data_IF_101781019480
#
_entry.id   IF_101781019480
#
_cell.length_a   1.000
_cell.length_b   1.000
_cell.length_c   1.000
_cell.angle_alpha   90.00
_cell.angle_beta   90.00
_cell.angle_gamma   90.00
#
_symmetry.space_group_name_H-M   'P 1'
#
loop_
_entity.id
_entity.type
_entity.pdbx_description
1 polymer ?
#
# COMPACT_ATOMS: atom_id res chain seq x y z
N UNK A 1 19.24 12.99 -15.71
CA UNK A 1 20.42 12.34 -16.83
C UNK A 1 21.59 11.49 -16.14
N UNK A 2 22.60 10.93 -16.80
CA UNK A 2 23.32 9.75 -16.53
C UNK A 2 24.20 10.23 -15.04
N UNK A 3 24.09 11.92 -15.07
CA UNK A 3 25.61 12.26 -14.22
C UNK A 3 24.61 12.19 -13.28
N UNK A 4 23.56 12.18 -12.93
CA UNK A 4 22.22 12.10 -11.56
C UNK A 4 22.48 10.64 -11.31
N UNK A 5 22.58 9.96 -12.00
CA UNK A 5 21.74 8.64 -11.81
C UNK A 5 23.36 8.02 -10.96
N UNK A 6 24.40 8.00 -12.00
CA UNK A 6 26.35 7.73 -11.58
C UNK A 6 26.02 8.66 -9.82
N UNK A 7 25.69 10.05 -9.20
CA UNK A 7 25.54 10.85 -8.44
C UNK A 7 24.98 9.71 -7.47
N UNK A 8 23.51 9.29 -7.66
CA UNK A 8 22.40 8.10 -6.82
C UNK A 8 23.23 7.49 -6.33
N UNK A 9 23.66 6.62 -7.26
CA UNK A 9 24.19 5.15 -7.10
C UNK A 9 25.56 5.45 -5.93
N UNK A 10 26.60 6.28 -6.11
CA UNK A 10 27.09 6.52 -5.42
C UNK A 10 26.50 6.87 -4.18
N UNK A 11 26.21 7.61 -4.07
CA UNK A 11 25.48 8.50 -2.52
C UNK A 11 25.15 7.09 -2.41
N UNK A 12 24.08 6.45 -2.53
CA UNK A 12 23.71 4.69 -1.98
C UNK A 12 24.73 3.88 -1.74
N UNK A 13 25.47 3.61 -2.22
CA UNK A 13 26.96 2.68 -1.59
C UNK A 13 27.52 3.65 -1.00
N UNK A 14 28.07 5.04 -0.48
CA UNK A 14 28.53 5.44 0.64
C UNK A 14 27.68 5.34 1.96
N UNK A 15 26.24 5.51 1.76
CA UNK A 15 25.21 5.62 2.52
C UNK A 15 24.84 4.14 3.28
N UNK A 16 25.24 3.39 2.32
CA UNK A 16 25.43 1.68 3.17
C UNK A 16 26.55 1.40 4.07
N UNK A 17 27.45 1.84 3.58
CA UNK A 17 28.81 1.83 4.64
C UNK A 17 28.84 2.51 5.39
N UNK A 18 27.83 3.93 5.55
CA UNK A 18 27.80 4.49 6.81
C UNK A 18 26.90 4.42 7.64
N UNK A 19 25.81 3.67 7.27
CA UNK A 19 24.82 2.66 7.93
C UNK A 19 25.03 1.81 8.79
N UNK A 20 26.47 1.23 8.57
CA UNK A 20 27.19 0.18 9.30
C UNK A 20 27.82 0.79 10.26
N UNK A 21 28.46 2.33 10.07
CA UNK A 21 29.18 2.56 11.09
C UNK A 21 28.33 3.34 12.47
N UNK A 22 26.99 3.52 12.37
CA UNK A 22 26.24 4.05 13.04
C UNK A 22 25.68 5.55 12.94
N UNK A 23 26.51 6.50 12.57
CA UNK A 23 25.84 7.45 12.14
C UNK A 23 25.43 8.39 10.90
N UNK A 24 24.14 6.93 9.98
CA UNK A 24 23.93 7.54 9.00
C UNK A 24 22.89 8.37 8.94
N UNK A 25 21.73 8.45 9.62
CA UNK A 25 20.80 9.33 9.87
C UNK A 25 21.38 11.41 9.91
N UNK A 26 22.27 11.62 10.51
CA UNK A 26 23.02 12.78 10.59
C UNK A 26 23.76 13.04 9.51
N UNK A 27 24.41 11.85 8.83
CA UNK A 27 24.61 11.76 7.67
C UNK A 27 23.73 12.26 6.19
N UNK A 28 22.89 11.51 6.42
CA UNK A 28 21.70 11.64 5.14
C UNK A 28 21.24 12.77 5.38
N UNK A 29 20.89 13.25 6.36
CA UNK A 29 20.61 15.07 6.42
C UNK A 29 21.49 16.01 5.54
N UNK A 30 22.41 15.63 5.96
CA UNK A 30 23.45 16.94 5.58
C UNK A 30 23.72 17.15 4.10
N UNK A 31 23.92 15.52 3.85
CA UNK A 31 24.36 14.94 1.76
C UNK A 31 22.84 15.27 1.54
N UNK A 32 22.10 14.63 1.72
CA UNK A 32 20.87 14.40 1.50
C UNK A 32 19.93 15.86 0.78
N UNK A 33 19.99 16.84 1.72
CA UNK A 33 19.12 18.20 1.84
C UNK A 33 19.95 18.88 0.48
N UNK A 34 21.25 18.66 0.32
CA UNK A 34 22.27 19.30 -0.91
C UNK A 34 22.04 19.02 -2.18
N UNK A 35 22.02 17.97 -2.09
CA UNK A 35 22.11 17.20 -3.94
C UNK A 35 20.79 16.05 -3.71
N UNK A 36 19.76 16.05 -3.25
CA UNK A 36 18.31 15.65 -3.88
C UNK A 36 17.41 16.06 -2.95
N UNK A 37 17.16 17.72 -3.50
CA UNK A 37 15.92 18.26 -2.36
C UNK A 37 14.76 17.78 -2.68
N UNK A 38 14.47 17.27 -3.98
CA UNK A 38 12.64 16.36 -4.21
C UNK A 38 12.91 15.05 -3.39
N UNK A 39 13.68 14.85 -2.95
CA UNK A 39 14.09 12.91 -2.64
C UNK A 39 14.36 12.83 -1.31
N UNK A 40 13.06 11.84 -0.26
CA UNK A 40 14.04 11.65 1.05
C UNK A 40 14.56 9.99 1.29
N UNK A 41 15.60 9.70 1.90
CA UNK A 41 16.00 8.61 1.62
C UNK A 41 15.70 7.91 3.14
N UNK A 42 15.42 6.59 3.29
CA UNK A 42 14.86 5.89 3.78
C UNK A 42 15.80 4.72 4.71
N UNK A 43 15.61 3.74 5.89
CA UNK A 43 16.06 2.66 6.01
C UNK A 43 15.28 2.06 6.24
N UNK A 44 15.10 1.02 5.70
CA UNK A 44 14.49 -0.48 6.17
C UNK A 44 14.98 -1.40 7.03
N UNK A 45 14.37 -2.32 7.71
CA UNK A 45 14.91 -2.71 9.21
C UNK A 45 16.40 -3.35 8.80
N UNK A 46 16.39 -4.11 7.75
CA UNK A 46 18.01 -4.31 7.07
C UNK A 46 18.99 -3.30 7.14
N UNK A 47 18.57 -2.42 7.10
CA UNK A 47 19.73 -1.36 6.74
C UNK A 47 20.15 -0.85 5.60
N UNK A 48 18.73 -1.54 4.20
CA UNK A 48 18.61 -0.55 3.18
C UNK A 48 18.79 0.72 2.90
N UNK A 49 19.01 1.34 2.09
CA UNK A 49 17.86 2.55 1.57
C UNK A 49 17.03 3.01 0.54
N UNK A 50 16.09 3.04 0.91
CA UNK A 50 15.33 3.46 -0.38
C UNK A 50 15.10 5.09 -0.64
N UNK A 51 14.43 5.00 -1.84
CA UNK A 51 14.89 6.49 -2.03
C UNK A 51 13.11 6.74 -2.73
N UNK A 52 12.98 7.75 -1.65
CA UNK A 52 11.22 8.26 -2.01
C UNK A 52 11.16 9.81 -2.23
N UNK A 53 10.27 10.23 -3.12
CA UNK A 53 10.08 11.49 -3.71
C UNK A 53 9.48 12.33 -2.34
N UNK A 54 9.42 13.61 -2.08
CA UNK A 54 9.27 14.36 -0.97
C UNK A 54 8.55 14.37 -0.25
N UNK A 55 8.00 14.18 0.52
CA UNK A 55 6.01 14.10 1.15
C UNK A 55 5.70 12.64 1.27
N UNK A 56 6.63 11.59 0.77
CA UNK A 56 6.26 10.17 0.84
C UNK A 56 5.73 10.26 2.36
N UNK A 57 4.33 8.91 1.94
CA UNK A 57 3.93 8.24 3.75
C UNK A 57 4.74 7.09 3.82
N UNK A 58 4.05 6.01 4.59
CA UNK A 58 4.87 4.99 5.46
C UNK A 58 4.00 4.05 4.18
N UNK A 59 2.77 4.49 3.40
CA UNK A 59 1.92 3.52 2.56
C UNK A 59 2.79 3.76 1.57
N UNK A 60 3.37 4.96 0.87
CA UNK A 60 4.57 5.20 -0.10
C UNK A 60 5.52 3.79 0.06
N UNK A 61 6.26 3.79 1.31
CA UNK A 61 7.38 3.18 1.96
C UNK A 61 7.27 1.63 1.17
N UNK A 62 6.01 0.92 1.45
CA UNK A 62 5.58 -0.30 2.42
C UNK A 62 4.75 -0.58 0.59
N UNK A 63 4.97 -0.06 -0.13
CA UNK A 63 4.49 -0.47 -1.75
C UNK A 63 5.76 -0.07 -2.62
N UNK A 64 6.63 0.33 -2.08
CA UNK A 64 8.17 0.76 -2.91
C UNK A 64 8.82 -0.81 -2.14
N UNK A 65 8.70 -1.02 -1.27
CA UNK A 65 9.46 -2.38 -0.64
C UNK A 65 8.44 -3.78 -1.15
N UNK A 66 7.75 -3.78 -1.40
CA UNK A 66 6.57 -4.88 -2.01
C UNK A 66 5.17 -4.55 -2.57
N UNK A 67 4.46 -5.16 -3.40
CA UNK A 67 3.07 -4.56 -3.60
C UNK A 67 2.12 -5.57 -2.45
N UNK A 68 3.00 -6.55 -1.91
CA UNK A 68 1.80 -7.60 -1.33
C UNK A 68 1.75 -6.87 0.99
N UNK A 69 2.93 -6.11 0.41
CA UNK A 69 3.41 -5.36 2.21
C UNK A 69 2.37 -4.34 2.25
N UNK A 70 2.10 -3.41 0.92
CA UNK A 70 1.82 -2.41 1.04
C UNK A 70 0.16 -2.65 1.18
N UNK A 71 -0.47 -3.65 0.30
CA UNK A 71 -1.47 -4.14 0.28
C UNK A 71 -2.17 -4.06 2.00
N UNK A 72 -1.00 -5.13 2.21
CA UNK A 72 -1.74 -5.44 3.87
C UNK A 72 -0.28 -4.70 5.11
N UNK A 73 -0.12 -4.11 4.44
CA UNK A 73 -0.23 -2.88 5.99
C UNK A 73 -1.22 -2.07 6.62
N UNK A 74 -0.87 -2.35 7.95
CA UNK A 74 -1.92 -2.01 9.19
C UNK A 74 -1.31 -0.61 10.08
N UNK A 75 0.35 -0.53 10.00
CA UNK A 75 1.17 0.08 10.62
C UNK A 75 2.52 0.48 10.48
N UNK A 76 2.90 1.23 10.85
CA UNK A 76 4.15 1.52 10.85
C UNK A 76 4.79 1.88 12.04
N UNK A 77 6.16 1.55 11.93
CA UNK A 77 7.13 2.33 13.34
C UNK A 77 8.29 2.62 12.29
N UNK A 78 8.71 3.70 12.46
CA UNK A 78 9.46 5.01 12.66
C UNK A 78 10.62 5.44 13.52
N UNK A 79 11.94 4.69 13.06
CA UNK A 79 12.76 4.87 14.40
C UNK A 79 12.51 4.24 15.60
N UNK A 80 11.53 2.99 15.66
CA UNK A 80 10.77 2.51 16.60
C UNK A 80 9.96 2.62 17.68
N UNK A 81 9.23 4.15 16.30
CA UNK A 81 7.71 4.55 17.66
C UNK A 81 6.65 3.98 16.45
N UNK A 82 5.79 4.06 17.14
CA UNK A 82 4.11 3.33 16.20
C UNK A 82 4.09 5.05 16.07
N UNK A 83 3.39 4.96 14.43
CA UNK A 83 3.50 6.05 13.70
C UNK A 83 2.43 5.29 12.73
N UNK A 84 1.28 6.84 12.38
CA UNK A 84 0.06 6.21 12.09
C UNK A 84 0.68 6.43 10.02
N UNK A 85 0.45 5.64 8.98
CA UNK A 85 0.08 5.28 7.93
C UNK A 85 0.43 6.97 7.12
N UNK A 86 -0.40 7.29 7.61
CA UNK A 86 -0.59 8.70 6.84
C UNK A 86 1.00 9.77 6.63
N UNK A 87 1.50 9.23 7.63
CA UNK A 87 2.88 10.30 8.60
C UNK A 87 3.63 10.16 7.19
N UNK A 88 4.60 11.43 7.46
CA UNK A 88 5.43 11.74 6.20
C UNK A 88 6.67 11.23 6.67
N UNK A 89 7.48 10.89 6.19
CA UNK A 89 8.75 10.25 5.71
C UNK A 89 9.83 11.43 5.92
N UNK A 90 10.79 11.48 6.41
CA UNK A 90 12.11 12.36 6.97
C UNK A 90 13.36 11.56 6.17
N UNK A 91 14.64 12.33 5.88
CA UNK A 91 15.59 11.64 5.70
C UNK A 91 16.19 11.18 7.12
N UNK A 92 16.76 9.88 6.65
CA UNK A 92 17.25 9.12 7.69
C UNK A 92 16.13 8.17 8.52
N UNK A 93 15.09 8.26 8.26
CA UNK A 93 14.28 7.43 9.09
C UNK A 93 14.33 5.81 8.86
N UNK A 94 14.37 5.04 10.08
CA UNK A 94 14.35 3.92 9.97
C UNK A 94 12.71 3.04 9.39
N UNK A 95 12.39 3.04 8.69
CA UNK A 95 10.93 2.66 8.28
C UNK A 95 10.74 1.22 9.00
N UNK A 96 9.77 0.73 9.64
CA UNK A 96 9.34 -0.80 9.44
C UNK A 96 7.65 -0.44 9.42
N UNK A 97 7.12 -1.83 8.66
CA UNK A 97 5.58 -1.94 7.97
C UNK A 97 5.56 -2.68 8.99
N UNK A 98 4.30 -3.14 9.53
CA UNK A 98 3.56 -3.82 10.23
C UNK A 98 2.46 -4.47 9.30
N UNK A 99 2.54 -5.39 9.08
CA UNK A 99 1.21 -6.50 8.17
C UNK A 99 0.25 -7.42 8.88
N UNK A 100 -0.94 -7.38 8.34
CA UNK A 100 -1.95 -8.44 8.60
C UNK A 100 -2.44 -9.28 7.58
N UNK A 101 -2.37 -10.61 8.25
CA UNK A 101 -3.09 -11.13 6.99
C UNK A 101 -4.38 -10.71 6.17
N UNK A 102 -5.33 -10.87 6.70
CA UNK A 102 -6.84 -9.59 6.21
C UNK A 102 -6.32 -9.00 6.04
N UNK A 103 -5.97 -7.59 6.29
CA UNK A 103 -5.86 -6.19 5.74
C UNK A 103 -5.83 -5.88 4.43
N UNK A 104 -6.28 -4.88 3.85
CA UNK A 104 -7.09 -4.41 3.16
C UNK A 104 -6.45 -2.92 2.49
N UNK A 105 -6.24 -2.31 1.70
CA UNK A 105 -5.75 -0.87 1.37
C UNK A 105 -7.06 -0.03 1.36
N UNK A 106 -6.72 1.24 2.23
CA UNK A 106 -7.92 2.24 2.74
C UNK A 106 -7.64 2.88 1.70
N UNK A 107 -9.19 3.14 1.01
CA UNK A 107 -9.49 4.04 -0.17
C UNK A 107 -8.95 5.56 -0.04
N UNK A 108 -9.03 5.81 1.32
CA UNK A 108 -8.62 7.07 2.04
C UNK A 108 -6.76 7.46 1.64
N UNK A 109 -6.54 6.31 1.97
CA UNK A 109 -4.67 6.33 1.54
C UNK A 109 -4.39 7.38 0.03
N UNK A 110 -5.44 7.19 -1.09
CA UNK A 110 -4.92 7.91 -2.24
C UNK A 110 -5.09 9.41 -1.71
N UNK A 111 -5.37 9.46 -0.80
CA UNK A 111 -5.37 11.32 -0.78
C UNK A 111 -4.35 11.99 0.15
N UNK A 112 -3.54 11.07 0.31
CA UNK A 112 -2.31 11.55 0.80
C UNK A 112 -1.12 10.49 0.37
N UNK A 113 -1.00 9.31 -0.01
CA UNK A 113 0.45 9.25 -1.08
C UNK A 113 0.60 10.26 -2.16
N UNK A 114 2.02 9.95 -2.44
CA UNK A 114 2.70 10.45 -3.39
C UNK A 114 3.24 9.71 -4.43
N UNK A 115 3.50 8.86 -4.59
CA UNK A 115 4.18 7.72 -5.37
C UNK A 115 3.13 7.68 -6.59
N UNK A 116 3.56 7.48 -7.78
CA UNK A 116 2.09 6.58 -8.92
C UNK A 116 2.27 4.69 -8.16
N UNK A 117 3.35 4.36 -8.03
CA UNK A 117 3.46 2.71 -7.69
C UNK A 117 2.04 2.92 -6.48
N UNK A 118 2.36 3.18 -5.14
CA UNK A 118 1.27 3.20 -4.61
C UNK A 118 0.07 3.52 -4.82
N UNK A 119 -0.09 4.92 -5.88
CA UNK A 119 -1.90 5.16 -6.02
C UNK A 119 -2.18 3.97 -6.91
N UNK A 120 -1.29 3.44 -8.00
CA UNK A 120 -1.75 2.36 -9.07
C UNK A 120 -2.19 1.15 -8.29
N UNK A 121 -1.47 0.62 -7.85
CA UNK A 121 -1.67 -0.93 -6.53
C UNK A 121 -2.71 -0.35 -5.71
N UNK A 122 -2.90 0.57 -5.41
CA UNK A 122 -4.21 0.77 -4.53
C UNK A 122 -5.73 0.81 -5.07
N UNK A 123 -5.56 1.75 -6.05
CA UNK A 123 -6.77 1.76 -7.29
C UNK A 123 -6.63 0.08 -7.99
N UNK A 124 -6.02 -0.55 -8.26
CA UNK A 124 -6.09 -2.07 -8.74
C UNK A 124 -6.17 -2.74 -7.70
N UNK A 125 -5.92 -3.13 -6.44
CA UNK A 125 -6.63 -3.54 -5.38
C UNK A 125 -8.14 -3.35 -5.24
N UNK A 126 -8.15 -1.98 -4.85
CA UNK A 126 -9.61 -1.64 -4.85
C UNK A 126 -10.61 -1.77 -5.93
N UNK A 127 -10.26 -1.85 -7.39
CA UNK A 127 -10.74 -2.07 -7.98
C UNK A 127 -11.25 -3.57 -8.31
N UNK A 128 -10.49 -4.80 -8.45
CA UNK A 128 -10.84 -5.79 -7.94
C UNK A 128 -11.19 -6.24 -6.97
N UNK A 129 -11.30 -5.78 -5.55
CA UNK A 129 -11.87 -5.91 -4.59
C UNK A 129 -13.28 -5.98 -5.14
N UNK A 130 -13.77 -4.42 -5.16
CA UNK A 130 -15.39 -4.26 -5.79
C UNK A 130 -15.61 -5.19 -6.76
N UNK A 131 -14.93 -5.82 -7.86
CA UNK A 131 -15.57 -6.56 -8.90
C UNK A 131 -15.67 -8.19 -8.02
N UNK A 132 -14.90 -8.56 -6.98
CA UNK A 132 -15.09 -9.68 -6.25
C UNK A 132 -16.09 -9.41 -4.93
N UNK A 133 -16.74 -8.14 -5.03
CA UNK A 133 -17.80 -7.96 -3.89
C UNK A 133 -19.11 -8.17 -4.61
N UNK A 134 -19.11 -7.84 -5.87
CA UNK A 134 -20.27 -7.66 -6.78
C UNK A 134 -20.66 -8.91 -7.23
N UNK A 135 -19.52 -10.08 -7.61
CA UNK A 135 -19.97 -10.99 -7.67
C UNK A 135 -20.65 -12.01 -7.28
N UNK A 136 -20.15 -12.06 -5.38
CA UNK A 136 -20.46 -12.73 -4.33
C UNK A 136 -21.75 -12.21 -3.46
N UNK A 137 -21.83 -11.12 -4.01
CA UNK A 137 -23.07 -10.28 -3.79
C UNK A 137 -24.30 -11.62 -5.09
N UNK A 138 -23.87 -11.07 -6.13
CA UNK A 138 -24.50 -11.60 -7.18
C UNK A 138 -25.19 -12.96 -6.74
N UNK A 139 -23.98 -14.21 -6.59
CA UNK A 139 -24.09 -15.39 -6.28
C UNK A 139 -24.72 -15.72 -5.10
N UNK A 140 -24.81 -14.42 -3.91
CA UNK A 140 -25.60 -14.87 -2.38
C UNK A 140 -27.36 -14.38 -2.98
N UNK A 141 -27.34 -13.49 -3.81
CA UNK A 141 -28.89 -12.86 -4.42
C UNK A 141 -29.51 -14.39 -4.92
N UNK A 142 -28.59 -14.97 -5.66
CA UNK A 142 -28.83 -15.92 -6.58
C UNK A 142 -29.28 -17.19 -5.66
N UNK A 143 -28.06 -17.46 -4.91
CA UNK A 143 -28.59 -18.43 -3.80
C UNK A 143 -30.15 -18.20 -3.13
N UNK A 144 -30.13 -16.64 -2.58
CA UNK A 144 -31.71 -16.69 -1.88
C UNK A 144 -32.59 -17.05 -2.90
N UNK A 145 -32.47 -16.43 -3.84
CA UNK A 145 -33.76 -16.68 -5.07
C UNK A 145 -33.82 -18.06 -5.47
N UNK A 146 -32.80 -19.16 -5.66
CA UNK A 146 -33.14 -20.28 -5.85
C UNK A 146 -33.66 -20.95 -4.18
N UNK A 147 -33.16 -20.97 -3.23
CA UNK A 147 -34.02 -20.99 -1.81
C UNK A 147 -35.14 -20.59 -1.51
N UNK A 148 -35.93 -19.74 -2.09
CA UNK A 148 -37.04 -19.23 -1.87
C UNK A 148 -37.55 -20.46 -3.18
N UNK A 149 -37.40 -20.10 -3.99
CA UNK A 149 -37.73 -21.42 -5.06
C UNK A 149 -38.41 -22.52 -4.57
N UNK A 150 -36.92 -23.06 -3.97
CA UNK A 150 -37.04 -24.21 -3.50
C UNK A 150 -38.02 -24.74 -2.47
N UNK A 151 -38.12 -23.23 -1.34
CA UNK A 151 -39.37 -23.77 -0.46
C UNK A 151 -40.42 -23.11 -0.91
N UNK A 152 -40.72 -22.61 -1.94
CA UNK A 152 -42.31 -22.13 -2.54
C UNK A 152 -42.79 -23.59 -3.60
N UNK A 153 -41.75 -24.57 -3.64
CA UNK A 153 -41.91 -25.41 -5.17
C UNK A 153 -43.40 -25.85 -5.33
N UNK A 154 -43.65 -26.64 -4.05
CA UNK A 154 -45.09 -26.93 -3.67
C UNK A 154 -46.62 -26.07 -3.75
N UNK A 155 -45.92 -25.10 -3.80
CA UNK A 155 -47.04 -23.82 -3.92
C UNK A 155 -46.91 -22.75 -4.88
N UNK A 156 -46.03 -22.42 -5.36
CA UNK A 156 -45.43 -21.48 -6.11
C UNK A 156 -45.98 -21.61 -7.32
N UNK A 157 -46.54 -20.18 -7.56
CA UNK A 157 -47.34 -20.21 -9.11
C UNK A 157 -46.20 -19.08 -10.08
N UNK A 158 -46.59 -19.25 -11.36
CA UNK A 158 -46.06 -18.60 -12.22
C UNK A 158 -45.10 -17.41 -12.14
N UNK A 159 -46.41 -16.73 -12.09
CA UNK A 159 -45.46 -15.13 -11.43
C UNK A 159 -44.79 -14.94 -10.36
N UNK A 160 -44.88 -15.94 -9.72
CA UNK A 160 -43.37 -16.21 -8.05
C UNK A 160 -41.93 -16.69 -9.24
N UNK A 161 -42.46 -17.03 -10.37
CA UNK A 161 -41.44 -17.50 -11.01
C UNK A 161 -41.01 -16.42 -11.97
N UNK A 162 -41.80 -15.77 -12.82
CA UNK A 162 -41.13 -14.79 -13.18
C UNK A 162 -40.59 -13.35 -12.66
N UNK A 163 -40.79 -13.70 -11.48
CA UNK A 163 -40.63 -12.41 -10.45
C UNK A 163 -39.13 -13.00 -10.32
N UNK A 164 -38.35 -14.25 -10.16
CA UNK A 164 -37.22 -14.80 -9.70
C UNK A 164 -36.25 -14.53 -10.56
N UNK A 165 -36.60 -14.73 -12.15
CA UNK A 165 -36.02 -14.70 -13.25
C UNK A 165 -35.88 -13.36 -13.43
N UNK A 166 -36.72 -12.22 -13.17
CA UNK A 166 -36.27 -10.85 -13.47
C UNK A 166 -34.87 -10.32 -12.40
N UNK A 167 -35.24 -11.02 -11.21
CA UNK A 167 -34.46 -10.42 -10.29
C UNK A 167 -32.79 -10.57 -10.77
#
# INVERSE_FOLDING_TARGET
SDLQKQAHLWLQSLLEIQNQSGDSAEFLEHVKVDLFPDEVYVFTPKGRIMSLPRGATAVDFAYAVHTDIGNRCVAAKVNDDLVPLRGELRNGDRVEIITASHAKPNPAWLQYVRTGKARANIRHFLKTMQYDESASLGERLLEQALKALGTGLAGIDDASWDRVVRD
#
